data_IF_484669386364
#
_entry.id   IF_484669386364
#
_cell.length_a   1.000
_cell.length_b   1.000
_cell.length_c   1.000
_cell.angle_alpha   90.00
_cell.angle_beta   90.00
_cell.angle_gamma   90.00
#
_symmetry.space_group_name_H-M   'P 1'
#
loop_
_entity.id
_entity.type
_entity.pdbx_description
1 polymer ?
#
# COMPACT_ATOMS: atom_id res chain seq x y z
N UNK A 1 -4.13 -6.12 16.28
CA UNK A 1 -3.69 -5.18 17.18
C UNK A 1 -2.38 -4.81 16.14
N UNK A 2 -1.43 -3.36 16.43
CA UNK A 2 -0.38 -3.21 15.93
C UNK A 2 0.68 -2.48 17.09
N UNK A 3 2.15 -3.05 16.96
CA UNK A 3 2.80 -3.13 18.20
C UNK A 3 4.15 -2.38 17.02
N UNK A 4 4.98 -1.53 17.88
CA UNK A 4 5.94 -1.23 17.49
C UNK A 4 7.12 -1.89 16.93
N UNK A 5 7.53 -1.40 15.55
CA UNK A 5 8.06 -2.46 14.44
C UNK A 5 7.63 -3.01 13.38
N UNK A 6 6.18 -3.09 13.72
CA UNK A 6 5.17 -4.26 12.84
C UNK A 6 5.17 -3.11 10.99
N UNK A 7 5.24 -3.64 10.50
CA UNK A 7 5.12 -3.46 9.10
C UNK A 7 3.83 -3.31 8.44
N UNK A 8 3.59 -1.85 7.92
CA UNK A 8 2.02 -1.39 7.76
C UNK A 8 2.07 -1.41 6.34
N UNK A 9 0.44 -1.22 6.07
CA UNK A 9 0.12 -0.86 5.33
C UNK A 9 -0.90 0.22 5.45
N UNK A 10 -0.84 1.82 4.57
CA UNK A 10 -1.86 2.66 5.06
C UNK A 10 -2.09 2.87 3.54
N UNK A 11 -3.58 2.90 3.22
CA UNK A 11 -4.21 2.75 1.84
C UNK A 11 -3.68 4.47 1.00
N UNK A 12 -3.32 4.34 -0.12
CA UNK A 12 -3.31 5.76 -0.57
C UNK A 12 -1.85 5.83 -0.34
N UNK A 13 -1.12 6.22 0.79
CA UNK A 13 0.31 6.26 1.10
C UNK A 13 1.38 5.28 1.07
N UNK A 14 1.02 3.66 0.84
CA UNK A 14 2.34 2.90 1.13
C UNK A 14 2.39 2.12 2.54
N UNK A 15 3.83 1.21 2.27
CA UNK A 15 3.90 0.77 3.00
C UNK A 15 5.18 1.90 4.54
N UNK A 16 4.88 0.86 5.30
CA UNK A 16 5.59 1.95 6.53
C UNK A 16 6.08 1.14 7.89
N UNK A 17 6.46 1.52 9.04
CA UNK A 17 6.77 1.07 10.17
C UNK A 17 6.51 1.48 11.27
N UNK A 18 5.68 0.93 12.23
CA UNK A 18 5.65 1.24 13.30
C UNK A 18 6.56 2.02 14.21
N UNK A 19 6.83 3.31 14.50
CA UNK A 19 7.93 3.95 14.98
C UNK A 19 7.94 3.70 16.50
N UNK A 20 7.06 4.32 17.08
CA UNK A 20 6.60 4.49 18.26
C UNK A 20 5.05 4.16 18.72
N UNK A 21 4.24 4.35 20.03
CA UNK A 21 2.89 4.42 20.16
C UNK A 21 3.48 5.77 21.03
N UNK A 22 2.59 7.07 20.64
CA UNK A 22 2.36 7.85 21.60
C UNK A 22 1.13 8.44 22.61
N UNK A 23 1.46 8.50 23.39
CA UNK A 23 -0.22 8.94 24.12
C UNK A 23 -0.56 10.59 23.82
N UNK A 24 -1.13 11.41 23.40
CA UNK A 24 -1.32 12.44 23.14
C UNK A 24 -3.07 12.76 24.33
N UNK A 25 -2.89 14.23 24.44
CA UNK A 25 -4.50 14.40 24.89
C UNK A 25 -5.07 14.67 23.60
N UNK A 26 -6.26 14.96 23.77
CA UNK A 26 -7.20 14.98 22.63
C UNK A 26 -9.14 15.18 23.22
N UNK A 27 -9.16 16.68 23.36
CA UNK A 27 -10.30 16.94 23.70
C UNK A 27 -10.68 16.26 25.30
N UNK A 28 -9.73 16.74 25.84
CA UNK A 28 -9.06 16.37 27.23
C UNK A 28 -8.89 14.83 27.98
N UNK A 29 -9.02 13.99 26.70
CA UNK A 29 -9.01 12.32 26.89
C UNK A 29 -7.68 12.03 26.34
N UNK A 30 -7.13 11.02 27.59
CA UNK A 30 -5.80 10.85 26.52
C UNK A 30 -5.98 9.43 25.49
N UNK A 31 -5.29 9.72 24.70
CA UNK A 31 -5.61 8.73 23.05
C UNK A 31 -4.09 8.15 22.57
N UNK A 32 -4.20 7.07 22.55
CA UNK A 32 -2.77 6.80 21.58
C UNK A 32 -2.83 6.98 20.06
N UNK A 33 -1.58 6.92 19.95
CA UNK A 33 -1.61 7.56 18.32
C UNK A 33 -0.09 6.25 18.00
N UNK A 34 -0.25 5.54 16.62
CA UNK A 34 0.63 4.94 16.37
C UNK A 34 1.57 5.97 15.52
N UNK A 35 2.80 6.33 15.77
CA UNK A 35 3.63 7.10 14.92
C UNK A 35 4.10 5.80 13.67
N UNK A 36 4.11 6.18 12.41
CA UNK A 36 4.52 5.36 11.76
C UNK A 36 5.34 6.41 10.87
N UNK A 37 6.21 5.40 10.61
CA UNK A 37 7.56 5.96 9.35
C UNK A 37 7.29 5.01 8.40
N UNK A 38 6.84 6.34 6.91
CA UNK A 38 6.72 6.12 5.80
C UNK A 38 8.06 5.70 5.29
N UNK A 39 8.09 4.72 3.65
CA UNK A 39 8.90 4.97 3.01
C UNK A 39 8.62 5.77 1.86
N UNK A 40 7.82 5.83 1.86
CA UNK A 40 7.97 7.09 0.40
C UNK A 40 7.31 8.44 1.13
N UNK A 41 8.49 9.29 0.43
CA UNK A 41 8.20 10.91 0.56
C UNK A 41 9.34 10.72 2.12
N UNK A 42 9.56 10.13 3.07
CA UNK A 42 10.39 10.01 4.19
C UNK A 42 9.59 10.65 5.37
N UNK A 43 8.33 10.83 5.45
CA UNK A 43 7.12 11.08 5.79
C UNK A 43 6.80 10.43 7.40
N UNK A 44 6.31 10.76 8.47
CA UNK A 44 5.72 10.45 9.62
C UNK A 44 3.97 10.69 9.83
N UNK A 45 3.55 9.79 10.13
CA UNK A 45 1.70 9.59 10.16
C UNK A 45 1.88 9.04 11.59
N UNK A 46 0.66 10.04 11.73
CA UNK A 46 -0.04 9.85 13.12
C UNK A 46 -1.14 9.16 12.87
N UNK A 47 -1.57 7.96 13.55
CA UNK A 47 -2.94 7.02 13.06
C UNK A 47 -3.53 7.06 14.18
N UNK A 48 -4.44 7.39 15.28
CA UNK A 48 -5.00 7.38 16.56
C UNK A 48 -5.35 5.66 16.23
N UNK A 49 -5.23 5.43 17.49
CA UNK A 49 -5.51 3.47 17.57
C UNK A 49 -6.74 3.42 17.27
N UNK A 50 -7.67 4.08 17.73
CA UNK A 50 -9.09 3.77 17.43
C UNK A 50 -9.66 3.80 16.10
N UNK A 51 -8.73 4.71 15.28
CA UNK A 51 -9.13 4.67 13.89
C UNK A 51 -8.22 3.49 13.07
N UNK A 52 -7.44 2.79 13.40
CA UNK A 52 -6.68 2.15 12.62
C UNK A 52 -7.86 1.22 11.63
N UNK A 53 -8.71 0.35 12.16
CA UNK A 53 -9.43 -0.01 11.05
C UNK A 53 -10.27 0.89 10.23
N UNK A 54 -10.65 2.01 10.65
CA UNK A 54 -10.96 3.35 9.44
C UNK A 54 -10.85 3.70 8.75
N UNK A 55 -9.36 3.83 8.94
CA UNK A 55 -8.34 4.01 7.57
C UNK A 55 -7.54 2.81 7.09
N UNK A 56 -8.15 1.54 7.65
CA UNK A 56 -7.95 0.38 6.70
C UNK A 56 -6.44 0.03 6.99
N UNK A 57 -5.42 0.38 8.14
CA UNK A 57 -4.33 0.24 7.65
C UNK A 57 -4.36 -1.41 8.13
N UNK A 58 -2.97 -2.08 7.38
CA UNK A 58 -3.04 -3.20 7.90
C UNK A 58 -1.80 -4.32 7.64
N UNK A 59 -1.23 -4.91 7.71
CA UNK A 59 0.27 -5.55 7.90
C UNK A 59 0.72 -5.72 6.31
N UNK A 60 1.71 -5.80 6.30
CA UNK A 60 2.62 -5.62 4.82
C UNK A 60 1.91 -7.58 4.20
N UNK A 61 2.05 -8.01 3.17
CA UNK A 61 1.75 -9.15 2.67
C UNK A 61 3.22 -9.64 3.15
N UNK A 62 3.15 -11.40 3.05
CA UNK A 62 4.02 -12.04 3.51
C UNK A 62 4.71 -12.43 2.00
N UNK A 63 5.97 -13.49 2.09
CA UNK A 63 6.58 -13.60 0.81
C UNK A 63 5.63 -14.55 0.13
N UNK A 64 4.92 -15.49 0.27
CA UNK A 64 4.30 -16.62 -0.23
C UNK A 64 3.17 -15.77 -1.11
N UNK A 65 2.79 -14.35 -0.87
CA UNK A 65 1.82 -13.33 -1.47
C UNK A 65 2.19 -13.14 -2.76
N UNK A 66 3.64 -12.66 -2.54
CA UNK A 66 4.53 -11.94 -3.81
C UNK A 66 4.31 -12.51 -5.15
N UNK A 67 4.12 -13.83 -5.40
CA UNK A 67 3.88 -14.97 -6.25
C UNK A 67 2.68 -14.94 -6.91
N UNK A 68 1.69 -14.64 -6.11
CA UNK A 68 0.37 -14.09 -6.32
C UNK A 68 -0.05 -12.87 -7.20
N UNK A 69 0.65 -11.70 -5.91
CA UNK A 69 0.79 -10.51 -7.30
C UNK A 69 1.52 -10.32 -8.23
N UNK A 70 2.36 -11.25 -8.45
CA UNK A 70 3.56 -10.97 -9.35
C UNK A 70 2.24 -11.84 -10.94
N UNK A 71 1.47 -12.64 -10.65
CA UNK A 71 0.46 -13.35 -11.44
C UNK A 71 -0.63 -12.06 -11.75
N UNK A 72 -1.06 -11.39 -10.96
CA UNK A 72 -1.76 -10.76 -11.44
C UNK A 72 -1.44 -9.55 -12.38
N UNK A 73 -0.02 -8.90 -11.90
CA UNK A 73 0.55 -8.42 -12.93
C UNK A 73 0.83 -8.49 -13.95
N UNK A 74 1.39 -9.90 -14.12
CA UNK A 74 1.08 -11.11 -15.89
C UNK A 74 0.10 -10.93 -16.57
N UNK A 75 -1.25 -11.44 -15.62
CA UNK A 75 -2.06 -11.73 -16.21
C UNK A 75 -2.77 -10.31 -17.05
N UNK A 76 -3.73 -10.95 -18.38
CA UNK A 76 -4.11 -9.60 -19.26
C UNK A 76 -5.41 -9.45 -18.58
N UNK A 77 -5.81 -8.02 -18.43
CA UNK A 77 -7.29 -7.98 -18.14
C UNK A 77 -8.07 -7.76 -18.83
N UNK A 78 -9.25 -8.50 -17.63
CA UNK A 78 -9.91 -8.90 -19.42
C UNK A 78 -10.96 -8.34 -19.99
N UNK A 79 -11.39 -7.12 -18.76
CA UNK A 79 -12.14 -6.14 -19.17
C UNK A 79 -11.88 -4.48 -18.64
N UNK A 80 -10.84 -4.04 -19.18
CA UNK A 80 -10.81 -2.53 -18.80
C UNK A 80 -12.01 -2.03 -19.94
N UNK A 81 -13.06 -1.41 -19.40
CA UNK A 81 -14.17 -1.14 -19.74
C UNK A 81 -14.00 0.05 -20.88
N UNK A 82 -13.46 0.04 -22.40
CA UNK A 82 -13.51 1.11 -22.90
C UNK A 82 -14.95 2.04 -22.99
N UNK A 83 -15.99 1.33 -22.80
CA UNK A 83 -16.98 1.79 -22.72
C UNK A 83 -17.44 2.42 -21.81
N UNK A 84 -16.91 2.77 -20.56
CA UNK A 84 -16.99 3.55 -19.52
C UNK A 84 -16.41 4.88 -19.68
N UNK A 85 -17.02 5.83 -19.13
CA UNK A 85 -16.51 7.42 -19.04
C UNK A 85 -15.31 7.03 -18.43
N UNK A 86 -14.42 8.51 -19.15
CA UNK A 86 -13.37 8.25 -18.41
C UNK A 86 -13.37 8.91 -16.71
N UNK A 87 -14.16 9.36 -16.34
CA UNK A 87 -14.96 9.80 -15.39
C UNK A 87 -14.75 8.44 -14.09
N UNK A 88 -16.23 7.84 -14.60
CA UNK A 88 -16.25 6.93 -14.07
C UNK A 88 -14.68 5.56 -13.99
N UNK A 89 -14.29 5.17 -14.95
CA UNK A 89 -13.04 4.72 -14.98
C UNK A 89 -12.09 4.96 -13.95
N UNK A 90 -12.33 6.25 -13.89
CA UNK A 90 -10.80 6.96 -13.01
C UNK A 90 -11.55 6.50 -11.74
N UNK A 91 -12.61 6.79 -11.41
CA UNK A 91 -13.09 6.62 -10.05
C UNK A 91 -13.21 5.08 -9.37
N UNK A 92 -13.10 3.94 -10.67
CA UNK A 92 -12.90 2.77 -10.11
C UNK A 92 -11.96 2.53 -10.12
N UNK A 93 -10.35 2.83 -10.51
CA UNK A 93 -9.47 2.88 -9.92
C UNK A 93 -9.02 3.56 -8.63
N UNK A 94 -9.62 4.83 -8.30
CA UNK A 94 -9.31 5.68 -7.12
C UNK A 94 -9.96 4.29 -5.84
N UNK A 95 -11.04 3.91 -5.97
CA UNK A 95 -11.90 3.04 -5.19
C UNK A 95 -11.12 1.73 -5.10
N UNK A 96 -10.47 1.23 -5.88
CA UNK A 96 -9.57 -0.19 -6.04
C UNK A 96 -8.77 0.38 -4.83
N UNK A 97 -7.76 1.75 -5.33
CA UNK A 97 -6.45 2.35 -4.77
C UNK A 97 -6.95 1.98 -2.83
N UNK A 98 -7.99 2.72 -2.46
CA UNK A 98 -8.30 3.00 -0.85
C UNK A 98 -8.91 1.93 -0.40
N UNK A 99 -9.00 0.96 -1.16
CA UNK A 99 -9.27 -0.76 -0.50
C UNK A 99 -8.45 -1.28 0.26
N UNK A 100 -7.25 -0.71 0.02
CA UNK A 100 -5.52 -1.07 0.57
C UNK A 100 -5.31 -2.73 0.40
N UNK A 101 -6.11 -3.11 -0.53
CA UNK A 101 -6.01 -4.43 -1.12
C UNK A 101 -4.71 -4.43 -1.84
N UNK A 102 -3.62 -5.62 -1.55
CA UNK A 102 -2.62 -5.49 -2.77
C UNK A 102 -2.55 -5.95 -4.07
N UNK A 103 -3.83 -6.75 -4.55
CA UNK A 103 -4.21 -7.17 -5.33
C UNK A 103 -5.35 -6.33 -6.25
N UNK A 104 -5.51 -5.73 -5.35
CA UNK A 104 -6.46 -4.44 -6.29
C UNK A 104 -5.96 -3.14 -7.07
N UNK A 105 -4.79 -3.06 -6.11
CA UNK A 105 -3.67 -1.91 -6.56
C UNK A 105 -2.64 -2.69 -7.60
N UNK A 106 -2.73 -3.96 -7.34
CA UNK A 106 -1.92 -4.92 -8.87
C UNK A 106 -2.81 -4.56 -10.35
N UNK A 107 -3.75 -4.53 -9.33
CA UNK A 107 -4.69 -4.52 -10.54
C UNK A 107 -5.23 -3.38 -11.95
N UNK A 108 -4.98 -2.31 -10.98
CA UNK A 108 -4.97 -1.05 -11.34
C UNK A 108 -3.95 -0.60 -12.23
N UNK A 109 -2.44 -1.33 -11.49
CA UNK A 109 -1.21 -0.86 -12.65
C UNK A 109 -1.53 -1.99 -13.64
N UNK A 110 -1.78 -2.71 -13.77
CA UNK A 110 -1.45 -3.78 -14.91
C UNK A 110 -3.01 -3.27 -16.10
N UNK A 111 -3.99 -2.70 -15.57
CA UNK A 111 -4.87 -1.76 -16.38
C UNK A 111 -4.23 -1.11 -17.31
N UNK A 112 -3.55 -0.30 -16.03
CA UNK A 112 -3.43 1.24 -16.66
C UNK A 112 -2.00 0.96 -17.82
N UNK A 113 -1.21 0.04 -17.36
CA UNK A 113 -0.40 -0.34 -18.37
C UNK A 113 -0.29 -0.85 -19.72
N UNK A 114 -1.36 -1.77 -19.59
CA UNK A 114 -2.39 -2.34 -20.60
C UNK A 114 -2.67 -1.07 -21.74
N UNK A 115 -3.64 -0.06 -21.04
CA UNK A 115 -4.27 0.92 -21.55
C UNK A 115 -3.58 2.08 -22.01
N UNK A 116 -1.94 2.09 -21.43
CA UNK A 116 -0.34 3.10 -21.87
C UNK A 116 -0.41 2.53 -23.41
N UNK A 117 -0.13 0.69 -23.48
CA UNK A 117 0.50 -0.01 -24.46
C UNK A 117 -1.07 0.40 -26.19
N UNK A 118 -1.81 0.73 -25.67
CA UNK A 118 -2.96 0.97 -26.71
C UNK A 118 -3.38 2.36 -26.81
N UNK A 119 -3.10 3.20 -25.95
CA UNK A 119 -3.70 4.40 -25.83
C UNK A 119 -3.06 5.28 -24.98
N UNK A 120 -2.46 6.43 -25.35
CA UNK A 120 -2.19 7.10 -23.94
C UNK A 120 -2.47 7.69 -23.27
N UNK A 121 -2.37 7.51 -21.88
CA UNK A 121 -2.75 7.95 -20.75
C UNK A 121 -3.04 9.21 -20.52
N UNK A 122 -4.01 9.82 -19.80
CA UNK A 122 -4.13 11.02 -19.64
C UNK A 122 -3.26 11.45 -18.64
N UNK A 123 -3.15 12.76 -17.94
CA UNK A 123 -1.82 13.07 -17.32
C UNK A 123 -2.39 12.45 -15.84
N UNK A 124 -3.88 12.50 -15.73
CA UNK A 124 -4.08 11.86 -14.36
C UNK A 124 -4.39 10.43 -14.36
N UNK A 125 -4.25 9.56 -14.73
CA UNK A 125 -4.23 8.40 -15.38
C UNK A 125 -2.62 7.74 -15.27
N UNK A 126 -1.81 8.65 -15.81
CA UNK A 126 -0.59 8.70 -15.49
C UNK A 126 0.07 8.45 -14.48
N UNK A 127 -0.26 9.50 -13.71
CA UNK A 127 -0.24 10.22 -12.43
C UNK A 127 -0.25 8.93 -11.37
N UNK A 128 -1.55 8.50 -11.70
CA UNK A 128 -2.01 7.23 -10.80
C UNK A 128 -1.29 5.81 -11.07
N UNK A 129 -1.07 5.65 -12.19
CA UNK A 129 0.07 4.32 -12.39
C UNK A 129 0.97 4.34 -11.67
N UNK A 130 2.05 5.64 -11.60
CA UNK A 130 3.30 6.32 -11.20
C UNK A 130 2.51 6.34 -9.60
N UNK A 131 1.79 6.78 -8.71
CA UNK A 131 1.56 6.32 -7.42
C UNK A 131 1.40 4.57 -6.63
N UNK A 132 0.33 4.14 -7.62
CA UNK A 132 0.35 2.77 -8.10
C UNK A 132 1.77 2.01 -7.94
N UNK A 133 2.53 2.06 -8.22
CA UNK A 133 3.74 1.49 -8.62
C UNK A 133 4.46 1.61 -7.30
N UNK A 134 4.63 2.95 -6.95
CA UNK A 134 5.69 2.78 -5.75
C UNK A 134 4.66 2.25 -4.53
N UNK A 135 3.55 2.78 -4.69
CA UNK A 135 3.00 2.01 -3.32
C UNK A 135 3.19 0.43 -3.12
N UNK A 136 3.18 -0.09 -4.76
CA UNK A 136 3.24 -2.04 -4.53
C UNK A 136 4.67 -2.01 -4.36
N UNK A 137 5.84 -1.06 -4.80
CA UNK A 137 7.01 -1.16 -4.67
C UNK A 137 7.41 -1.11 -3.19
N UNK A 138 6.92 -0.26 -2.72
CA UNK A 138 6.81 -0.10 -1.07
C UNK A 138 7.07 -1.54 -0.47
N UNK A 139 5.59 -1.95 -0.32
CA UNK A 139 4.86 -2.83 0.34
C UNK A 139 6.20 -4.24 -0.12
N UNK A 140 6.52 -4.53 -0.99
CA UNK A 140 7.00 -5.64 -1.65
C UNK A 140 8.63 -5.09 -0.97
N UNK A 141 9.29 -3.80 -1.23
CA UNK A 141 10.38 -3.73 -0.31
C UNK A 141 10.01 -4.13 1.44
N UNK A 142 9.53 -3.48 1.79
CA UNK A 142 9.30 -3.67 2.65
C UNK A 142 9.11 -5.58 3.63
N UNK A 143 8.38 -5.88 3.21
CA UNK A 143 8.10 -7.24 3.07
C UNK A 143 9.43 -8.50 2.86
N UNK A 144 10.34 -7.78 1.78
CA UNK A 144 11.63 -8.14 1.75
C UNK A 144 12.80 -8.00 2.85
N UNK A 145 12.67 -6.30 3.37
CA UNK A 145 13.43 -6.09 4.39
C UNK A 145 13.03 -7.15 5.37
N UNK A 146 11.86 -7.10 5.81
CA UNK A 146 11.55 -7.77 7.13
C UNK A 146 11.79 -9.54 6.99
N UNK A 147 12.20 -10.30 5.65
CA UNK A 147 12.67 -11.31 5.54
C UNK A 147 14.23 -11.56 5.66
N UNK A 148 14.84 -10.40 5.20
CA UNK A 148 16.24 -10.57 5.37
C UNK A 148 16.65 -9.71 7.15
N UNK A 149 15.93 -9.04 7.30
CA UNK A 149 15.97 -8.98 8.71
C UNK A 149 16.07 -10.18 9.71
N UNK A 150 15.21 -10.93 9.70
CA UNK A 150 14.92 -12.61 10.35
C UNK A 150 16.16 -13.05 10.08
N UNK A 151 16.62 -13.48 9.10
CA UNK A 151 17.82 -13.70 8.74
C UNK A 151 18.94 -13.48 9.45
N UNK A 152 19.19 -12.19 9.17
CA UNK A 152 20.17 -11.78 9.81
C UNK A 152 20.25 -11.72 11.10
N UNK A 153 18.79 -11.97 11.80
CA UNK A 153 19.10 -12.15 13.55
C UNK A 153 19.08 -13.67 13.89
N UNK A 154 19.03 -14.69 12.70
CA UNK A 154 19.31 -15.76 13.09
C UNK A 154 20.73 -15.99 12.96
N UNK A 155 21.24 -15.64 11.85
CA UNK A 155 22.60 -15.70 11.74
C UNK A 155 23.42 -15.41 13.00
N UNK A 156 23.16 -13.98 13.57
CA UNK A 156 23.41 -13.23 13.95
C UNK A 156 23.43 -13.53 16.32
N UNK A 157 22.77 -14.92 16.33
CA UNK A 157 22.11 -15.57 17.16
C UNK A 157 23.12 -16.69 17.13
N UNK A 158 23.89 -17.54 16.32
CA UNK A 158 25.01 -18.66 16.09
C UNK A 158 26.16 -17.75 16.29
#
# INVERSE_FOLDING_TARGET
MFAVGDKVVYPMHGAGVVKTIEKRERDGQSVDYLILAMLLGEMKVMVPVDSVERVGLRHVIENDDIDAVEKVLEERPDNYNKAITWNRRFNMYLEKMKSGNVFEVADVIRTLQVQENEKKLSTGERRLLGTARQILISEVMLCLLYTSDAADDRISVD
#
